data_IF_159225351991
#
_entry.id   IF_159225351991
#
_cell.length_a   1.000
_cell.length_b   1.000
_cell.length_c   1.000
_cell.angle_alpha   90.00
_cell.angle_beta   90.00
_cell.angle_gamma   90.00
#
_symmetry.space_group_name_H-M   'P 1'
#
loop_
_entity.id
_entity.type
_entity.pdbx_description
1 polymer ?
#
# COMPACT_ATOMS: atom_id res chain seq x y z
N UNK A 1 25.13 -30.97 48.56
CA UNK A 1 24.84 -32.52 47.41
C UNK A 1 25.58 -32.00 46.14
N UNK A 2 26.70 -31.71 46.24
CA UNK A 2 27.35 -31.28 44.86
C UNK A 2 27.10 -32.82 43.76
N UNK A 3 26.23 -32.95 43.12
CA UNK A 3 25.89 -33.71 42.03
C UNK A 3 26.88 -33.92 41.01
N UNK A 4 27.58 -35.21 41.17
CA UNK A 4 28.77 -35.45 40.43
C UNK A 4 28.10 -35.97 38.95
N UNK A 5 29.21 -35.22 38.35
CA UNK A 5 28.85 -35.37 36.78
C UNK A 5 28.71 -37.23 36.89
N UNK A 6 27.76 -38.17 35.83
CA UNK A 6 27.67 -38.92 35.70
C UNK A 6 28.63 -39.44 34.38
N UNK A 7 29.81 -40.52 34.09
CA UNK A 7 30.46 -40.65 32.75
C UNK A 7 29.89 -40.24 31.61
N UNK A 8 28.47 -40.26 31.72
CA UNK A 8 27.48 -39.68 30.48
C UNK A 8 26.95 -38.57 30.49
N UNK A 9 27.37 -37.58 31.14
CA UNK A 9 26.83 -36.24 31.30
C UNK A 9 28.16 -35.07 31.10
N UNK A 10 29.25 -35.89 31.13
CA UNK A 10 30.98 -34.93 30.38
C UNK A 10 30.86 -34.41 29.59
N UNK A 11 30.95 -33.16 29.54
CA UNK A 11 31.49 -32.02 28.50
C UNK A 11 29.53 -31.71 27.64
N UNK A 12 28.75 -32.25 28.43
CA UNK A 12 27.43 -31.90 27.65
C UNK A 12 26.76 -30.57 28.34
N UNK A 13 26.11 -30.13 28.12
CA UNK A 13 25.03 -28.70 28.73
C UNK A 13 24.06 -29.05 29.18
N UNK A 14 23.14 -28.61 30.48
CA UNK A 14 21.85 -28.73 30.52
C UNK A 14 20.64 -28.04 29.85
N UNK A 15 19.75 -28.10 29.52
CA UNK A 15 18.97 -27.21 29.03
C UNK A 15 18.61 -25.94 29.25
N UNK A 16 18.56 -25.52 30.65
CA UNK A 16 18.75 -23.75 31.08
C UNK A 16 20.46 -23.41 30.49
N UNK A 17 20.96 -24.16 30.53
CA UNK A 17 22.83 -23.50 30.15
C UNK A 17 22.64 -23.53 28.66
N UNK A 18 22.01 -24.32 27.83
CA UNK A 18 22.05 -23.99 25.97
C UNK A 18 20.73 -22.61 26.35
N UNK A 19 19.93 -22.82 26.53
CA UNK A 19 19.05 -21.71 26.98
C UNK A 19 19.58 -20.92 26.94
N UNK A 20 20.45 -20.03 28.06
CA UNK A 20 21.36 -18.57 28.52
C UNK A 20 22.44 -18.66 27.70
N UNK A 21 23.23 -19.60 27.18
CA UNK A 21 24.48 -19.52 25.89
C UNK A 21 23.66 -19.43 24.68
N UNK A 22 22.37 -19.84 24.08
CA UNK A 22 21.81 -19.62 23.03
C UNK A 22 20.84 -18.45 23.19
N UNK A 23 20.53 -17.68 23.88
CA UNK A 23 19.85 -16.52 24.32
C UNK A 23 18.06 -17.10 24.20
N UNK A 24 17.90 -18.21 24.28
CA UNK A 24 16.53 -18.66 24.15
C UNK A 24 16.21 -18.94 25.38
N UNK A 25 14.64 -19.31 25.95
CA UNK A 25 13.83 -20.14 26.31
C UNK A 25 13.84 -21.52 26.26
N UNK A 26 13.70 -21.91 27.83
CA UNK A 26 13.64 -23.31 27.93
C UNK A 26 12.08 -23.52 26.96
N UNK A 27 10.99 -23.77 27.34
CA UNK A 27 9.66 -23.35 26.04
C UNK A 27 10.37 -23.49 24.66
N UNK A 28 10.90 -22.70 24.51
CA UNK A 28 11.75 -22.41 22.41
C UNK A 28 12.32 -24.17 22.28
N UNK A 29 13.16 -24.30 23.23
CA UNK A 29 14.11 -25.70 23.05
C UNK A 29 13.39 -26.61 22.94
N UNK A 30 12.19 -26.87 24.46
CA UNK A 30 11.15 -28.09 24.70
C UNK A 30 10.21 -27.76 22.86
N UNK A 31 9.33 -26.91 22.48
CA UNK A 31 8.93 -26.88 21.31
C UNK A 31 9.78 -26.91 20.25
N UNK A 32 11.14 -26.89 20.33
CA UNK A 32 12.12 -27.64 19.03
C UNK A 32 12.22 -28.81 18.75
N UNK A 33 12.18 -29.76 20.37
CA UNK A 33 11.85 -31.00 20.36
C UNK A 33 10.52 -31.60 19.98
N UNK A 34 9.65 -30.92 20.55
CA UNK A 34 8.15 -31.70 20.17
C UNK A 34 7.82 -31.45 18.61
N UNK A 35 8.17 -30.79 17.60
CA UNK A 35 8.55 -30.37 16.05
C UNK A 35 9.68 -30.96 15.60
N UNK A 36 10.54 -31.94 15.89
CA UNK A 36 11.74 -32.80 15.90
C UNK A 36 12.62 -31.74 15.30
N UNK A 37 12.71 -30.97 15.70
CA UNK A 37 14.01 -30.07 15.15
C UNK A 37 15.44 -30.53 15.59
N UNK A 38 15.38 -30.40 17.36
CA UNK A 38 15.97 -30.91 18.18
C UNK A 38 15.91 -31.91 19.09
N UNK A 39 16.50 -33.38 19.23
CA UNK A 39 17.15 -34.27 19.66
C UNK A 39 17.91 -34.28 21.04
N UNK A 40 17.62 -34.29 22.17
CA UNK A 40 18.66 -33.64 23.22
C UNK A 40 19.79 -35.19 22.83
N UNK A 41 20.92 -34.77 23.65
CA UNK A 41 21.93 -35.76 23.10
C UNK A 41 22.10 -37.13 24.15
N UNK A 42 21.58 -36.59 25.34
CA UNK A 42 21.20 -37.63 26.23
C UNK A 42 19.76 -36.97 27.00
N UNK A 43 19.16 -38.38 27.68
CA UNK A 43 17.90 -37.72 28.44
C UNK A 43 18.22 -38.56 29.87
N UNK A 44 18.31 -38.39 31.54
CA UNK A 44 18.74 -38.84 32.39
C UNK A 44 17.14 -39.37 32.68
N UNK A 45 17.42 -41.16 32.83
CA UNK A 45 16.13 -41.71 32.96
C UNK A 45 15.98 -41.54 34.68
N UNK A 46 16.98 -41.30 35.38
CA UNK A 46 16.03 -41.25 36.98
C UNK A 46 15.50 -40.01 37.12
N UNK A 47 16.29 -38.85 36.26
CA UNK A 47 15.82 -37.47 36.55
C UNK A 47 14.72 -36.86 35.37
N UNK A 48 14.61 -37.35 34.35
CA UNK A 48 14.42 -36.88 32.95
C UNK A 48 15.35 -35.56 32.40
N UNK A 49 16.36 -35.19 33.31
CA UNK A 49 17.22 -33.92 32.96
C UNK A 49 17.47 -34.50 30.82
N UNK A 50 17.80 -32.93 30.73
CA UNK A 50 17.73 -33.31 29.00
C UNK A 50 19.82 -32.70 29.20
N UNK A 51 20.36 -33.42 28.11
CA UNK A 51 21.71 -32.59 27.91
C UNK A 51 21.62 -32.52 26.39
N UNK A 52 22.52 -31.04 26.25
CA UNK A 52 22.91 -31.18 24.60
C UNK A 52 24.40 -31.54 24.36
N UNK A 53 24.79 -31.71 23.47
CA UNK A 53 26.89 -31.41 23.05
C UNK A 53 26.33 -30.82 22.00
N UNK A 54 28.18 -30.51 21.53
CA UNK A 54 28.22 -29.44 20.64
C UNK A 54 27.57 -29.56 18.95
N UNK A 55 27.37 -30.93 18.60
CA UNK A 55 26.13 -31.10 17.76
C UNK A 55 24.90 -30.49 17.59
N UNK A 56 24.24 -30.71 19.31
CA UNK A 56 23.11 -30.17 19.05
C UNK A 56 22.82 -28.21 19.05
N UNK A 57 24.18 -27.87 19.72
CA UNK A 57 24.16 -26.64 19.62
C UNK A 57 24.64 -26.04 18.04
N UNK A 58 25.13 -26.57 17.42
CA UNK A 58 25.54 -26.37 15.88
C UNK A 58 24.38 -26.45 14.91
N UNK A 59 23.26 -27.62 15.34
CA UNK A 59 21.82 -27.16 14.88
C UNK A 59 21.03 -26.50 15.44
N UNK A 60 21.43 -26.49 16.53
CA UNK A 60 20.32 -24.53 17.63
C UNK A 60 20.58 -23.69 16.67
N UNK A 61 22.10 -23.36 16.34
CA UNK A 61 22.38 -22.21 15.36
C UNK A 61 21.80 -21.94 14.24
N UNK A 62 22.12 -23.46 13.36
CA UNK A 62 21.29 -23.23 12.14
C UNK A 62 20.25 -22.96 12.21
N UNK A 63 19.22 -23.35 13.02
CA UNK A 63 18.05 -23.31 13.33
C UNK A 63 17.51 -21.61 13.48
N UNK A 64 18.51 -21.28 14.32
CA UNK A 64 18.35 -19.92 14.63
C UNK A 64 19.02 -19.03 13.22
N UNK A 65 20.24 -19.23 12.65
CA UNK A 65 20.06 -18.37 11.23
C UNK A 65 18.88 -18.13 9.90
N UNK A 66 18.85 -19.72 10.43
CA UNK A 66 17.58 -20.07 9.40
C UNK A 66 16.29 -18.97 9.88
N UNK A 67 16.11 -18.97 10.74
CA UNK A 67 14.87 -17.79 11.79
C UNK A 67 15.09 -16.65 11.50
N UNK A 68 16.50 -15.69 11.48
CA UNK A 68 16.53 -14.44 10.84
C UNK A 68 16.02 -14.23 9.32
N UNK A 69 16.09 -15.32 9.17
CA UNK A 69 15.63 -15.53 7.28
C UNK A 69 13.97 -15.47 7.01
N UNK A 70 13.58 -15.42 8.00
CA UNK A 70 12.00 -15.47 8.28
C UNK A 70 11.37 -17.35 7.74
N UNK A 71 12.67 -18.30 7.43
CA UNK A 71 11.83 -19.60 6.84
C UNK A 71 11.46 -20.46 8.09
N UNK A 72 10.09 -20.95 7.72
CA UNK A 72 9.32 -21.90 8.44
C UNK A 72 9.80 -22.56 9.59
N UNK A 73 9.16 -22.78 10.23
CA UNK A 73 9.79 -24.34 11.24
C UNK A 73 9.37 -25.49 10.58
N UNK A 74 8.85 -25.67 9.82
CA UNK A 74 8.68 -27.05 9.25
C UNK A 74 9.75 -27.31 7.64
N UNK A 75 9.81 -26.05 7.38
CA UNK A 75 11.31 -26.22 6.10
C UNK A 75 12.56 -26.23 6.70
N UNK A 76 12.66 -25.59 8.15
CA UNK A 76 14.02 -25.68 8.46
C UNK A 76 13.77 -27.76 9.11
N UNK A 77 13.13 -27.39 9.36
CA UNK A 77 13.33 -28.96 9.78
C UNK A 77 13.03 -29.77 8.68
N UNK A 78 13.00 -30.66 7.76
CA UNK A 78 13.74 -30.94 6.55
C UNK A 78 14.72 -30.60 6.22
N UNK A 79 15.43 -29.39 5.90
CA UNK A 79 16.86 -29.60 5.62
C UNK A 79 17.45 -29.99 6.95
N UNK A 80 17.33 -29.21 8.30
CA UNK A 80 18.44 -30.19 9.25
C UNK A 80 18.20 -31.72 9.21
N UNK A 81 17.31 -32.04 9.03
CA UNK A 81 16.96 -33.63 8.89
C UNK A 81 17.97 -33.89 7.59
N UNK A 82 17.65 -33.46 6.57
CA UNK A 82 17.91 -34.29 5.33
C UNK A 82 19.52 -33.81 4.81
N UNK A 83 19.80 -32.64 5.58
CA UNK A 83 20.96 -31.86 5.11
C UNK A 83 21.31 -31.44 3.87
N UNK A 84 20.49 -31.62 2.74
CA UNK A 84 20.26 -31.25 1.48
C UNK A 84 20.58 -30.55 0.94
N UNK A 85 21.57 -29.97 -0.20
CA UNK A 85 21.92 -29.00 -0.31
C UNK A 85 21.44 -27.98 -1.46
N UNK A 86 20.86 -28.91 -2.05
CA UNK A 86 19.30 -28.29 -3.06
C UNK A 86 18.58 -27.67 -2.84
N UNK A 87 18.10 -28.79 -1.94
CA UNK A 87 16.66 -28.15 -0.97
C UNK A 87 16.89 -26.87 -0.42
N UNK A 88 18.30 -26.77 0.59
CA UNK A 88 18.54 -25.64 1.14
C UNK A 88 18.52 -24.44 -0.04
N UNK A 89 19.06 -24.45 -1.45
CA UNK A 89 19.13 -23.48 -2.23
C UNK A 89 17.75 -23.22 -2.84
N UNK A 90 17.09 -24.12 -2.98
CA UNK A 90 15.35 -24.04 -3.49
C UNK A 90 14.85 -22.63 -2.42
N UNK A 91 14.85 -23.30 -1.29
CA UNK A 91 14.44 -22.75 0.13
C UNK A 91 14.81 -21.14 0.03
N UNK A 92 16.12 -21.20 -0.02
CA UNK A 92 16.32 -19.93 0.04
C UNK A 92 16.04 -18.58 -0.98
N UNK A 93 16.31 -19.32 -2.27
CA UNK A 93 15.84 -18.29 -3.78
C UNK A 93 14.28 -18.47 -3.48
N UNK A 94 13.62 -19.28 -2.90
CA UNK A 94 12.04 -18.84 -3.03
C UNK A 94 11.61 -17.78 -2.16
N UNK A 95 12.69 -17.62 -0.82
CA UNK A 95 12.36 -16.65 0.66
C UNK A 95 13.33 -15.24 -0.01
N UNK A 96 14.14 -15.55 -0.79
CA UNK A 96 14.59 -14.12 -1.72
C UNK A 96 13.49 -13.88 -2.22
N UNK A 97 12.78 -14.38 -3.09
CA UNK A 97 11.98 -13.75 -4.49
C UNK A 97 10.67 -13.29 -3.48
N UNK A 98 10.12 -13.98 -2.14
CA UNK A 98 9.29 -13.57 -1.50
C UNK A 98 9.39 -11.89 -0.63
N UNK A 99 10.76 -11.98 -0.24
CA UNK A 99 11.23 -10.64 0.32
C UNK A 99 11.03 -9.55 -0.89
N UNK A 100 11.71 -9.80 -1.58
CA UNK A 100 11.50 -9.07 -2.65
C UNK A 100 10.24 -8.68 -3.68
N UNK A 101 9.30 -9.36 -3.62
CA UNK A 101 7.86 -8.76 -3.49
C UNK A 101 8.07 -8.39 -2.35
N UNK A 102 7.98 -8.48 -1.32
CA UNK A 102 7.27 -7.56 -0.08
C UNK A 102 8.06 -6.37 -0.23
N UNK A 103 9.51 -6.57 -0.86
CA UNK A 103 10.18 -5.02 -1.19
C UNK A 103 9.01 -3.98 -1.70
N UNK A 104 9.09 -4.81 -3.05
CA UNK A 104 8.27 -3.71 -3.56
C UNK A 104 6.68 -3.16 -3.81
N UNK A 105 6.13 -4.21 -2.79
CA UNK A 105 4.59 -3.71 -1.98
C UNK A 105 5.08 -2.62 -1.45
N UNK A 106 6.17 -3.02 -0.21
CA UNK A 106 6.32 -1.60 0.72
C UNK A 106 6.73 -0.28 -0.01
N UNK A 107 7.55 -0.55 -1.09
CA UNK A 107 7.72 0.35 -1.81
C UNK A 107 6.93 1.52 -2.48
N UNK A 108 5.39 0.46 -2.98
CA UNK A 108 4.50 1.35 -3.93
C UNK A 108 3.55 1.64 -2.80
N UNK A 109 3.50 1.06 -1.45
CA UNK A 109 3.43 1.95 -0.78
C UNK A 109 3.59 3.35 0.06
N UNK A 110 4.96 3.43 0.10
CA UNK A 110 5.39 4.38 0.60
C UNK A 110 5.06 5.58 -0.27
N UNK A 111 5.13 5.45 -1.85
CA UNK A 111 4.96 6.33 -2.78
C UNK A 111 3.58 6.53 -2.48
N UNK A 112 2.67 5.97 -2.55
CA UNK A 112 1.41 6.43 -2.25
C UNK A 112 1.05 7.60 -1.14
N UNK A 113 1.97 7.31 0.44
CA UNK A 113 1.90 8.26 1.00
C UNK A 113 2.22 9.56 0.85
N UNK A 114 3.49 9.19 0.23
CA UNK A 114 4.25 10.70 -0.05
C UNK A 114 3.53 11.32 -1.09
N UNK A 115 2.84 10.65 -2.06
CA UNK A 115 1.91 11.26 -3.07
C UNK A 115 0.49 12.06 -2.39
N UNK A 116 0.04 11.30 -1.07
CA UNK A 116 -1.17 11.53 -0.29
C UNK A 116 -0.72 13.22 0.60
N UNK A 117 0.62 13.06 1.18
CA UNK A 117 1.08 14.27 1.84
C UNK A 117 1.51 15.38 1.21
N UNK A 118 1.78 15.03 -0.76
CA UNK A 118 2.13 16.25 -1.11
C UNK A 118 0.57 17.15 -1.15
N UNK A 119 -0.58 15.78 -1.77
CA UNK A 119 -1.78 16.61 -2.24
C UNK A 119 -2.30 17.29 -0.66
N UNK A 120 -2.09 16.60 0.28
CA UNK A 120 -2.56 17.24 1.49
C UNK A 120 -1.55 18.47 1.77
N UNK A 121 -0.61 18.50 1.45
CA UNK A 121 0.12 19.41 2.09
C UNK A 121 0.02 21.40 0.96
N UNK A 122 -0.68 20.29 -0.75
CA UNK A 122 -0.70 21.55 -1.10
C UNK A 122 -2.25 22.40 -1.07
N UNK A 123 -3.24 21.52 -0.72
CA UNK A 123 -4.73 21.60 -0.44
C UNK A 123 -4.54 22.92 0.86
N UNK A 124 -3.72 22.20 1.73
CA UNK A 124 -3.29 23.10 2.72
C UNK A 124 -2.70 24.44 3.06
N UNK A 125 -2.12 24.69 1.88
CA UNK A 125 -1.58 25.93 1.61
C UNK A 125 -1.97 26.66 0.14
N UNK A 126 -3.07 25.86 -0.19
CA UNK A 126 -3.29 26.72 -1.59
C UNK A 126 -3.72 28.13 -1.44
N UNK A 127 -3.64 28.66 -2.27
CA UNK A 127 -4.44 29.94 -2.43
C UNK A 127 -5.89 29.44 -3.15
N UNK A 128 -6.83 29.72 -2.48
CA UNK A 128 -7.82 29.06 -2.74
C UNK A 128 -8.84 29.97 -3.60
N UNK A 129 -10.03 29.70 -4.34
CA UNK A 129 -10.77 30.85 -5.07
C UNK A 129 -9.39 31.66 -6.36
N UNK A 130 -8.42 30.94 -6.43
CA UNK A 130 -7.47 31.80 -7.45
C UNK A 130 -7.56 30.30 -8.32
N UNK A 131 -7.46 31.40 -9.77
CA UNK A 131 -7.35 30.38 -11.27
C UNK A 131 -5.54 30.63 -11.31
N UNK A 132 -5.00 29.42 -11.49
CA UNK A 132 -3.51 29.00 -12.02
C UNK A 132 -3.66 28.45 -13.02
N UNK A 133 -2.71 28.56 -13.82
CA UNK A 133 -2.51 27.81 -15.20
C UNK A 133 -1.25 26.68 -14.72
N UNK A 134 -1.38 25.28 -14.99
CA UNK A 134 -0.39 24.65 -14.89
C UNK A 134 -0.29 23.62 -16.38
N UNK A 135 0.93 23.08 -15.93
CA UNK A 135 1.07 22.00 -16.95
C UNK A 135 1.11 20.84 -16.38
N UNK A 136 0.25 20.02 -16.77
CA UNK A 136 -0.13 18.50 -16.60
C UNK A 136 0.66 17.97 -17.34
N UNK A 137 1.08 16.32 -16.88
CA UNK A 137 1.72 15.61 -17.90
C UNK A 137 0.29 14.79 -17.73
N UNK A 138 1.10 13.48 -18.69
CA UNK A 138 0.18 12.38 -19.34
C UNK A 138 -0.37 11.72 -17.63
N UNK A 139 -1.96 11.34 -17.92
CA UNK A 139 -2.87 11.09 -16.84
C UNK A 139 -2.95 9.10 -17.38
N UNK A 140 -2.85 8.17 -16.45
CA UNK A 140 -3.60 7.15 -16.61
C UNK A 140 -5.13 7.16 -15.87
N UNK A 141 -5.93 6.53 -16.26
CA UNK A 141 -7.08 6.84 -15.40
C UNK A 141 -7.90 5.53 -16.12
N UNK A 142 -8.53 5.07 -14.83
CA UNK A 142 -9.86 4.15 -14.92
C UNK A 142 -10.82 5.09 -14.89
N UNK A 143 -11.84 4.32 -15.80
CA UNK A 143 -12.93 5.97 -15.81
C UNK A 143 -14.03 4.78 -16.32
N UNK A 144 -15.51 5.22 -15.02
CA UNK A 144 -16.88 4.95 -15.41
C UNK A 144 -17.10 6.19 -16.16
N UNK A 145 -17.55 5.94 -17.64
CA UNK A 145 -18.53 7.11 -18.68
C UNK A 145 -20.04 6.97 -18.44
N UNK A 146 -20.58 7.42 -16.85
CA UNK A 146 -21.78 6.96 -16.09
C UNK A 146 -22.05 8.76 -15.70
N UNK A 147 -23.26 9.24 -16.30
CA UNK A 147 -23.76 10.20 -14.86
C UNK A 147 -23.91 9.90 -13.91
N UNK A 148 -23.49 10.85 -12.93
CA UNK A 148 -23.37 10.75 -11.40
C UNK A 148 -24.08 12.10 -10.81
N UNK A 149 -25.24 12.36 -10.18
CA UNK A 149 -25.15 13.31 -9.66
C UNK A 149 -24.53 13.58 -7.46
N UNK A 150 -23.57 14.10 -7.84
CA UNK A 150 -22.75 14.56 -6.39
C UNK A 150 -23.38 14.55 -5.27
N UNK A 151 -25.32 15.09 -5.03
CA UNK A 151 -25.93 14.82 -4.16
C UNK A 151 -26.18 13.34 -3.54
N UNK A 152 -26.15 12.88 -4.67
CA UNK A 152 -26.53 11.39 -4.67
C UNK A 152 -25.52 10.32 -4.24
N UNK A 153 -24.98 10.71 -2.57
CA UNK A 153 -23.63 9.59 -2.14
C UNK A 153 -24.17 8.04 -2.30
N UNK A 154 -24.93 7.70 -2.67
CA UNK A 154 -25.43 5.90 -3.13
C UNK A 154 -24.74 6.03 -4.42
N UNK A 155 -25.31 6.86 -5.34
CA UNK A 155 -24.90 6.50 -6.87
C UNK A 155 -23.44 6.82 -7.41
N UNK A 156 -22.76 7.81 -6.36
CA UNK A 156 -21.12 8.10 -6.20
C UNK A 156 -20.65 6.88 -5.71
N UNK A 157 -20.90 6.14 -4.24
CA UNK A 157 -20.34 4.85 -3.35
C UNK A 157 -20.42 3.65 -4.33
N UNK A 158 -21.39 3.87 -5.28
CA UNK A 158 -21.77 2.42 -6.28
C UNK A 158 -20.57 2.69 -7.75
N UNK A 159 -20.64 3.50 -7.94
CA UNK A 159 -19.14 3.73 -8.94
C UNK A 159 -17.77 3.36 -8.26
N UNK A 160 -17.49 4.34 -7.19
CA UNK A 160 -16.14 4.20 -6.78
C UNK A 160 -15.98 2.61 -6.62
N UNK A 161 -17.13 1.91 -5.45
CA UNK A 161 -16.91 0.41 -5.19
C UNK A 161 -16.56 -0.45 -6.54
N UNK A 162 -17.03 0.08 -7.72
CA UNK A 162 -16.80 -0.89 -9.16
C UNK A 162 -15.69 -0.24 -9.61
N UNK A 163 -15.04 0.86 -9.83
CA UNK A 163 -13.61 1.21 -9.80
C UNK A 163 -12.77 0.34 -8.74
N UNK A 164 -12.92 0.13 -7.53
CA UNK A 164 -11.90 -0.25 -6.64
C UNK A 164 -12.10 -1.95 -7.39
N UNK A 165 -13.06 -2.36 -7.67
CA UNK A 165 -12.85 -4.25 -8.24
C UNK A 165 -11.96 -4.32 -9.29
N UNK A 166 -11.24 -3.47 -9.76
CA UNK A 166 -10.16 -3.73 -10.86
C UNK A 166 -9.42 -3.65 -9.97
N UNK A 167 -8.68 -3.09 -9.09
CA UNK A 167 -7.67 -3.19 -7.95
C UNK A 167 -7.26 -4.62 -7.13
N UNK A 168 -5.94 -4.59 -7.48
CA UNK A 168 -5.19 -6.27 -6.54
C UNK A 168 -5.44 -5.56 -5.17
N UNK A 169 -5.52 -4.21 -5.07
CA UNK A 169 -4.79 -3.28 -3.37
C UNK A 169 -5.92 -2.64 -2.78
N UNK A 170 -6.80 -2.61 -2.05
CA UNK A 170 -7.48 -1.39 -1.77
C UNK A 170 -6.93 -0.55 -1.03
N UNK A 171 -5.25 -0.04 -1.55
CA UNK A 171 -5.24 0.98 -1.26
C UNK A 171 -6.10 3.05 -2.53
N UNK A 172 -7.32 2.56 -3.10
CA UNK A 172 -7.76 3.66 -3.87
C UNK A 172 -8.20 4.30 -3.17
N UNK A 173 -8.42 4.58 -1.52
CA UNK A 173 -8.87 6.06 -1.22
C UNK A 173 -7.55 7.17 -0.66
N UNK A 174 -6.70 7.44 -1.58
CA UNK A 174 -5.74 8.21 -1.28
C UNK A 174 -5.63 8.97 -1.81
N UNK A 175 -6.80 9.99 -2.30
CA UNK A 175 -7.15 11.09 -2.85
C UNK A 175 -6.80 11.07 -4.62
N UNK A 176 -6.92 9.83 -5.20
CA UNK A 176 -7.01 9.75 -6.32
C UNK A 176 -8.45 9.38 -7.13
N UNK A 177 -9.28 9.47 -6.80
CA UNK A 177 -11.05 9.25 -6.70
C UNK A 177 -11.59 10.69 -7.32
N UNK A 178 -11.95 10.78 -8.24
CA UNK A 178 -12.90 12.50 -8.55
C UNK A 178 -13.54 11.80 -9.91
N UNK A 179 -14.55 13.15 -10.11
CA UNK A 179 -15.86 13.63 -10.64
C UNK A 179 -14.72 14.16 -12.16
N UNK A 180 -16.05 14.23 -13.08
CA UNK A 180 -15.52 15.04 -14.63
C UNK A 180 -16.91 15.26 -14.79
N UNK A 181 -16.56 16.86 -15.50
CA UNK A 181 -17.96 17.03 -16.80
C UNK A 181 -17.31 17.09 -18.06
N UNK A 182 -17.98 16.49 -18.93
CA UNK A 182 -17.23 16.48 -20.50
C UNK A 182 -17.34 17.51 -20.99
N UNK A 183 -16.50 18.28 -22.23
CA UNK A 183 -15.78 19.45 -22.17
C UNK A 183 -16.91 19.92 -23.13
N UNK A 184 -17.58 19.35 -23.75
CA UNK A 184 -19.06 19.88 -24.83
C UNK A 184 -19.96 20.74 -23.42
N UNK A 185 -20.12 20.04 -22.68
CA UNK A 185 -21.05 20.74 -21.42
C UNK A 185 -20.53 21.38 -20.62
N UNK A 186 -19.37 21.89 -20.26
CA UNK A 186 -18.39 22.89 -19.78
C UNK A 186 -18.50 23.80 -20.52
N UNK A 187 -18.50 23.49 -22.42
CA UNK A 187 -18.05 25.12 -22.91
C UNK A 187 -19.54 25.57 -22.79
N UNK A 188 -20.50 24.61 -22.80
CA UNK A 188 -22.21 24.97 -22.57
C UNK A 188 -22.58 25.85 -21.33
N UNK A 189 -21.86 25.44 -20.57
CA UNK A 189 -22.41 26.02 -18.70
C UNK A 189 -23.27 25.15 -18.08
N UNK A 190 -23.23 24.27 -18.43
CA UNK A 190 -24.06 23.30 -17.94
C UNK A 190 -23.10 22.08 -17.14
N UNK A 191 -23.49 22.46 -15.82
CA UNK A 191 -22.60 22.19 -14.35
C UNK A 191 -23.61 21.23 -13.81
N UNK A 192 -24.65 20.59 -14.16
CA UNK A 192 -25.78 20.10 -13.19
C UNK A 192 -25.31 18.27 -13.60
N UNK A 193 -24.67 17.76 -12.74
CA UNK A 193 -23.89 16.66 -12.51
C UNK A 193 -22.58 16.26 -13.61
N UNK A 194 -21.77 14.78 -13.09
CA UNK A 194 -21.14 14.57 -13.99
C UNK A 194 -21.55 13.59 -14.95
N UNK A 195 -20.04 13.33 -16.06
CA UNK A 195 -20.23 12.63 -16.85
C UNK A 195 -19.76 11.08 -16.56
N UNK A 196 -18.63 11.33 -15.82
CA UNK A 196 -17.57 10.39 -15.36
C UNK A 196 -17.09 10.25 -13.92
N UNK A 197 -16.86 9.02 -13.28
CA UNK A 197 -16.24 8.95 -11.96
C UNK A 197 -14.91 7.85 -12.81
N UNK A 198 -14.05 8.99 -12.35
CA UNK A 198 -12.47 8.61 -12.73
C UNK A 198 -11.34 7.86 -11.54
N UNK A 199 -10.41 6.91 -11.35
CA UNK A 199 -9.71 6.88 -10.77
C UNK A 199 -8.10 7.22 -11.37
N UNK A 200 -7.56 7.95 -10.62
CA UNK A 200 -5.78 7.90 -11.15
C UNK A 200 -4.98 7.22 -10.89
N UNK A 201 -4.49 6.38 -11.99
CA UNK A 201 -3.48 5.56 -11.63
C UNK A 201 -2.10 6.03 -11.38
N UNK A 202 -1.32 5.48 -11.10
CA UNK A 202 0.14 5.67 -11.50
C UNK A 202 1.36 4.14 -12.42
N UNK A 203 2.10 4.79 -12.17
CA UNK A 203 2.82 3.84 -13.70
C UNK A 203 3.36 2.32 -13.03
N UNK A 204 3.11 1.65 -11.54
CA UNK A 204 2.89 0.97 -11.09
C UNK A 204 1.60 0.33 -10.64
N UNK A 205 0.37 1.01 -10.92
CA UNK A 205 -1.01 0.41 -10.25
C UNK A 205 -0.99 -1.22 -11.47
N UNK A 206 -1.17 -1.78 -10.63
CA UNK A 206 -1.80 -2.91 -11.68
C UNK A 206 -3.29 -3.14 -11.42
N UNK A 207 -3.87 -2.68 -12.54
CA UNK A 207 -5.56 -2.80 -12.68
C UNK A 207 -5.74 -3.15 -13.86
N UNK A 208 -7.01 -4.08 -13.25
CA UNK A 208 -7.21 -5.20 -13.93
C UNK A 208 -8.52 -5.17 -14.88
N UNK A 209 -9.16 -3.78 -15.02
CA UNK A 209 -10.14 -2.97 -15.64
C UNK A 209 -9.64 -2.21 -17.42
N UNK A 210 -10.88 -1.68 -17.87
CA UNK A 210 -10.05 -0.39 -18.73
C UNK A 210 -9.10 0.28 -18.79
N UNK A 211 -8.29 1.01 -19.16
CA UNK A 211 -7.56 2.20 -18.92
C UNK A 211 -7.16 3.16 -19.62
N UNK A 212 -7.47 4.38 -19.49
CA UNK A 212 -7.43 5.35 -20.17
C UNK A 212 -6.10 6.41 -20.39
N UNK A 213 -5.72 6.76 -21.13
CA UNK A 213 -4.29 7.55 -21.18
C UNK A 213 -5.15 8.90 -21.32
N UNK A 214 -4.68 10.25 -20.83
CA UNK A 214 -4.92 12.01 -21.03
C UNK A 214 -3.69 12.40 -21.60
N UNK A 215 -3.65 12.71 -22.08
CA UNK A 215 -2.26 13.29 -22.83
C UNK A 215 -2.22 14.57 -21.70
N UNK A 216 -0.78 15.13 -21.74
CA UNK A 216 -0.50 16.00 -21.31
C UNK A 216 -0.68 17.18 -21.69
N UNK A 217 -1.30 18.45 -20.75
CA UNK A 217 -2.07 19.20 -21.19
C UNK A 217 -1.65 20.45 -20.80
N UNK A 218 -2.18 21.40 -20.76
CA UNK A 218 -2.27 23.09 -20.34
C UNK A 218 -3.53 22.67 -19.67
N UNK A 219 -3.66 23.21 -18.11
CA UNK A 219 -4.34 23.23 -17.68
C UNK A 219 -5.13 24.59 -16.61
N UNK A 220 -6.48 24.86 -16.28
CA UNK A 220 -6.22 25.80 -15.21
C UNK A 220 -7.26 24.94 -14.47
N UNK A 221 -6.30 25.83 -12.90
CA UNK A 221 -6.91 24.63 -11.98
C UNK A 221 -7.65 25.87 -10.44
N UNK A 222 -8.24 25.69 -9.72
CA UNK A 222 -8.87 26.11 -9.13
C UNK A 222 -9.50 25.69 -7.61
N UNK A 223 -9.22 26.03 -6.43
CA UNK A 223 -8.72 25.35 -5.48
C UNK A 223 -9.88 25.80 -4.57
N UNK A 224 -10.99 25.17 -3.96
CA UNK A 224 -11.91 26.05 -2.80
C UNK A 224 -12.55 25.40 -1.55
N UNK A 225 -13.06 26.28 -0.69
CA UNK A 225 -13.74 25.42 0.21
C UNK A 225 -14.70 24.76 0.20
N UNK A 226 -14.90 23.89 0.06
CA UNK A 226 -16.57 22.79 0.49
C UNK A 226 -16.37 21.26 -0.48
N UNK A 227 -17.22 21.07 -0.97
CA UNK A 227 -17.77 19.57 -1.00
C UNK A 227 -17.80 19.78 -2.94
N UNK A 228 -18.09 18.79 -3.52
CA UNK A 228 -18.56 18.52 -5.43
C UNK A 228 -20.01 19.25 -5.08
N UNK A 229 -20.97 19.09 -4.29
CA UNK A 229 -22.17 19.87 -4.32
C UNK A 229 -21.59 21.65 -4.45
N UNK A 230 -20.26 21.69 -4.12
CA UNK A 230 -20.37 23.41 -4.41
C UNK A 230 -19.82 23.97 -5.39
N UNK A 231 -19.56 23.25 -6.23
CA UNK A 231 -18.41 23.38 -7.42
C UNK A 231 -18.80 24.36 -7.99
N UNK A 232 -19.96 24.08 -8.77
CA UNK A 232 -20.74 24.82 -9.82
C UNK A 232 -20.36 26.72 -9.96
N UNK A 233 -20.21 27.29 -8.77
CA UNK A 233 -19.73 28.57 -8.81
C UNK A 233 -18.57 28.49 -9.05
N UNK A 234 -17.53 27.68 -9.06
CA UNK A 234 -16.04 27.71 -9.64
C UNK A 234 -16.02 27.32 -11.00
N UNK A 235 -16.50 26.32 -11.82
CA UNK A 235 -17.38 26.44 -12.81
C UNK A 235 -17.50 27.47 -13.64
N UNK A 236 -18.47 28.27 -13.18
CA UNK A 236 -18.38 29.53 -13.98
C UNK A 236 -17.58 30.48 -13.86
N UNK A 237 -16.41 30.45 -13.05
CA UNK A 237 -15.30 31.29 -13.00
C UNK A 237 -14.65 31.13 -13.86
N UNK A 238 -13.98 29.53 -14.08
CA UNK A 238 -13.48 28.90 -14.46
C UNK A 238 -13.69 29.27 -15.93
N UNK A 239 -15.72 29.06 -17.04
CA UNK A 239 -15.42 29.32 -17.82
C UNK A 239 -15.51 30.74 -17.99
N UNK A 240 -15.88 31.77 -17.20
CA UNK A 240 -15.65 32.94 -17.44
C UNK A 240 -14.25 33.68 -17.56
N UNK A 241 -12.78 33.10 -16.88
CA UNK A 241 -11.60 33.29 -17.36
C UNK A 241 -11.49 32.57 -18.29
N UNK A 242 -12.00 31.28 -18.89
CA UNK A 242 -11.68 31.12 -20.63
C UNK A 242 -12.23 31.64 -21.56
N UNK A 243 -12.92 32.40 -21.77
CA UNK A 243 -14.20 33.12 -22.34
C UNK A 243 -13.24 34.50 -22.43
N UNK A 244 -12.60 35.11 -21.16
CA UNK A 244 -11.98 36.22 -21.02
C UNK A 244 -10.08 36.11 -22.09
N UNK A 245 -9.70 34.71 -21.54
CA UNK A 245 -8.29 34.56 -22.60
C UNK A 245 -8.48 33.89 -23.49
N UNK A 246 -9.71 33.88 -24.35
CA UNK A 246 -9.76 33.16 -25.40
C UNK A 246 -8.92 31.57 -25.49
N UNK A 247 -9.57 30.88 -24.86
CA UNK A 247 -9.15 29.44 -24.31
C UNK A 247 -10.65 28.61 -24.49
N UNK A 248 -10.44 27.41 -25.01
CA UNK A 248 -11.62 25.67 -25.11
C UNK A 248 -11.13 25.25 -24.36
N UNK A 249 -11.77 24.00 -23.57
CA UNK A 249 -11.27 22.97 -22.89
C UNK A 249 -11.52 22.01 -23.79
N UNK A 250 -10.41 20.69 -23.76
CA UNK A 250 -10.00 19.91 -24.81
C UNK A 250 -10.04 18.65 -24.07
N UNK A 251 -10.81 18.49 -22.94
CA UNK A 251 -11.06 17.19 -22.24
C UNK A 251 -12.25 17.30 -21.44
N UNK A 252 -12.19 16.13 -20.49
CA UNK A 252 -13.41 16.43 -19.36
C UNK A 252 -12.23 17.14 -18.48
N UNK A 253 -13.42 18.15 -17.11
CA UNK A 253 -12.91 18.67 -15.99
C UNK A 253 -12.12 17.37 -15.24
N UNK A 254 -11.53 17.83 -13.98
CA UNK A 254 -11.50 16.68 -13.00
C UNK A 254 -11.67 17.59 -11.52
N UNK A 255 -12.32 17.20 -11.04
CA UNK A 255 -13.04 17.13 -9.71
C UNK A 255 -12.40 16.37 -9.06
N UNK A 256 -11.79 16.36 -7.73
CA UNK A 256 -10.91 15.86 -6.75
C UNK A 256 -11.07 16.59 -5.59
N UNK A 257 -11.83 15.96 -4.44
CA UNK A 257 -11.77 16.28 -2.96
C UNK A 257 -10.57 15.80 -2.96
N UNK A 258 -9.52 16.77 -1.72
CA UNK A 258 -8.33 16.99 -1.26
C UNK A 258 -8.24 16.91 0.11
N UNK A 259 -9.64 17.56 0.67
CA UNK A 259 -9.49 17.31 2.45
C UNK A 259 -11.26 16.92 2.10
N UNK A 260 -11.90 15.41 2.87
CA UNK A 260 -13.43 15.44 2.55
C UNK A 260 -13.59 15.06 4.31
N UNK A 261 -14.61 14.16 4.04
CA UNK A 261 -15.14 13.42 5.42
C UNK A 261 -14.27 12.30 5.56
N UNK A 262 -13.41 11.85 4.96
CA UNK A 262 -12.71 10.92 5.37
C UNK A 262 -11.30 11.05 6.39
N UNK A 263 -11.19 12.62 5.82
CA UNK A 263 -10.05 13.39 6.40
C UNK A 263 -9.90 14.20 7.98
N UNK A 264 -11.20 14.60 7.65
CA UNK A 264 -11.89 15.71 8.79
C UNK A 264 -13.32 15.52 8.72
N UNK A 265 -13.12 15.26 10.38
CA UNK A 265 -14.74 15.41 10.92
C UNK A 265 -15.51 17.31 10.44
N UNK A 266 -14.74 17.91 10.42
CA UNK A 266 -14.68 19.62 10.33
C UNK A 266 -15.14 20.05 8.93
N UNK A 267 -16.31 20.22 8.28
CA UNK A 267 -16.45 20.43 7.53
C UNK A 267 -16.46 21.59 6.68
N UNK A 268 -15.66 22.81 7.67
CA UNK A 268 -15.51 23.76 7.65
C UNK A 268 -13.84 24.17 6.54
N UNK A 269 -13.24 22.51 6.69
CA UNK A 269 -11.86 22.26 6.15
C UNK A 269 -11.63 21.71 4.98
N UNK A 270 -12.71 21.42 4.51
CA UNK A 270 -12.68 20.49 3.37
C UNK A 270 -12.74 21.15 2.47
N UNK A 271 -11.80 20.92 1.25
CA UNK A 271 -11.16 21.00 0.29
C UNK A 271 -11.06 20.45 -0.96
N UNK A 272 -12.03 21.33 -2.06
CA UNK A 272 -12.02 20.65 -3.11
C UNK A 272 -10.71 21.07 -4.08
N UNK A 273 -10.37 20.07 -5.84
CA UNK A 273 -9.64 21.21 -6.79
C UNK A 273 -10.74 20.69 -8.23
N UNK A 274 -10.59 21.83 -8.53
CA UNK A 274 -11.44 21.59 -10.35
C UNK A 274 -9.57 21.88 -11.03
N UNK A 275 -9.45 21.24 -11.92
CA UNK A 275 -8.69 21.26 -13.22
C UNK A 275 -9.29 20.61 -14.28
N UNK A 276 -9.78 21.91 -15.48
CA UNK A 276 -9.76 22.11 -16.80
C UNK A 276 -8.94 21.69 -17.96
N UNK A 277 -8.19 21.16 -18.63
CA UNK A 277 -7.52 20.87 -19.84
C UNK A 277 -7.89 21.85 -21.03
N UNK A 278 -6.79 22.95 -21.14
CA UNK A 278 -7.46 24.04 -21.97
C UNK A 278 -6.11 23.82 -23.02
N UNK A 279 -7.19 24.73 -24.47
CA UNK A 279 -6.05 25.49 -25.41
C UNK A 279 -6.30 26.42 -25.94
N UNK A 280 -5.41 27.14 -26.45
CA UNK A 280 -6.66 28.34 -27.44
C UNK A 280 -7.63 28.25 -28.43
N UNK A 281 -8.58 28.95 -28.30
CA UNK A 281 -9.58 28.79 -29.41
C UNK A 281 -9.48 29.25 -30.75
N UNK A 282 -9.45 28.43 -31.55
CA UNK A 282 -9.59 28.68 -32.79
C UNK A 282 -9.73 29.85 -33.95
#
# INVERSE_FOLDING_TARGET
>A
MTDMPSEHTEGLLRIGEVARLLNLSVGTLRHYEQMGLLEPAYVDPASGYRYYGSRQLSTLNTIGNLRVLDLPLAQIREFVTTRDMDLMQRQLTKQQELIEHKRRELERMSRKIDQRLALLHGALNADLDTISEIEEPELRCAVLHERVNPTDAYSLGWHIRQLQQGQHETFAYLGNLGVGIAPERLAAGDFDGYDEVFLLLDDTDDYLGDVETRPAARCLTISFRGTHGQAAPRYEQLLSYMHEHNLTPTGPSREIALIDDIISDDPATYVTQITVPVTPAK
#
